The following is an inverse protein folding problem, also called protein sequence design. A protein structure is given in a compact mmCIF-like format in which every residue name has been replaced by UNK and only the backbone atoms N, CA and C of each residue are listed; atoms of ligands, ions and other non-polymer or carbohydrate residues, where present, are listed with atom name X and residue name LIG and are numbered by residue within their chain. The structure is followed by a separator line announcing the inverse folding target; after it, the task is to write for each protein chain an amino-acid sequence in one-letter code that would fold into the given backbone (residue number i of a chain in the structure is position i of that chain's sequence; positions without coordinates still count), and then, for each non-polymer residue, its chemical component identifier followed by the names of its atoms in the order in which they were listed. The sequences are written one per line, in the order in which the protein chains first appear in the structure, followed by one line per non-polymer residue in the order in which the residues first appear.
data_IF_991369356680
#
_entry.id   IF_991369356680
#
_cell.length_a   1.000
_cell.length_b   1.000
_cell.length_c   1.000
_cell.angle_alpha   90.00
_cell.angle_beta   90.00
_cell.angle_gamma   90.00
#
_symmetry.space_group_name_H-M   'P 1'
#
loop_
_entity.id
_entity.type
_entity.pdbx_description
1 polymer ?
#
# COMPACT_ATOMS: atom_id res chain seq x y z
N UNK A 1 -1.08 -16.60 3.55
CA UNK A 1 -1.65 -14.88 4.06
C UNK A 1 -2.25 -14.85 5.08
N UNK A 2 -3.20 -16.68 5.80
CA UNK A 2 -3.15 -16.24 7.40
C UNK A 2 -1.90 -15.69 8.52
N UNK A 3 -0.77 -15.83 7.55
CA UNK A 3 0.73 -15.66 8.47
C UNK A 3 0.43 -13.96 8.51
N UNK A 4 0.86 -13.10 7.02
CA UNK A 4 0.69 -11.78 6.91
C UNK A 4 -0.66 -10.81 7.56
N UNK A 5 -1.59 -11.63 7.65
CA UNK A 5 -2.88 -10.75 8.31
C UNK A 5 -2.18 -10.81 9.79
N UNK A 6 -2.00 -11.95 10.14
CA UNK A 6 -1.52 -12.16 11.75
C UNK A 6 -0.55 -11.57 12.23
N UNK A 7 0.82 -11.32 11.52
CA UNK A 7 1.72 -10.71 12.05
C UNK A 7 2.01 -9.09 11.61
N UNK A 8 0.30 -8.55 11.04
CA UNK A 8 0.29 -7.02 10.39
C UNK A 8 -0.65 -6.59 12.10
N UNK A 9 -1.34 -7.31 12.39
CA UNK A 9 -2.19 -7.12 13.73
C UNK A 9 -1.21 -7.11 14.40
N UNK A 10 -0.14 -8.47 15.01
CA UNK A 10 1.01 -8.12 15.84
C UNK A 10 1.53 -6.71 16.02
N UNK A 11 1.87 -6.07 14.30
CA UNK A 11 2.85 -5.52 14.27
C UNK A 11 2.00 -3.94 14.53
N UNK A 12 0.67 -4.11 14.34
CA UNK A 12 0.08 -2.98 14.73
C UNK A 12 -0.69 -2.42 16.43
N UNK A 13 -0.68 -3.76 17.10
CA UNK A 13 -0.53 -4.05 18.41
C UNK A 13 1.02 -3.50 19.52
N UNK A 14 1.84 -4.22 18.63
CA UNK A 14 2.96 -3.22 18.86
C UNK A 14 3.67 -1.58 19.20
N UNK A 15 3.05 -0.91 18.12
CA UNK A 15 2.79 0.49 17.73
C UNK A 15 1.73 0.96 18.37
N UNK A 16 0.82 0.24 18.84
CA UNK A 16 -0.11 0.36 19.84
C UNK A 16 0.20 0.94 21.17
N UNK A 17 0.98 -0.15 21.64
CA UNK A 17 1.62 -0.47 23.15
C UNK A 17 2.45 0.83 23.55
N UNK A 18 2.83 1.07 25.00
CA UNK A 18 2.78 2.24 25.96
C UNK A 18 4.24 2.22 25.59
N UNK A 19 5.04 1.61 24.74
CA UNK A 19 6.90 1.47 24.71
C UNK A 19 7.21 2.91 23.96
N UNK A 20 8.22 2.79 24.31
CA UNK A 20 9.43 3.96 24.06
C UNK A 20 9.28 3.80 22.09
N UNK A 21 9.06 4.88 21.50
CA UNK A 21 9.28 4.64 20.10
C UNK A 21 10.70 3.85 19.51
N UNK A 22 11.96 4.27 20.09
CA UNK A 22 13.36 4.05 19.96
C UNK A 22 12.69 2.18 20.31
N UNK A 23 12.29 1.80 21.08
CA UNK A 23 12.14 0.22 21.03
C UNK A 23 11.08 -0.09 20.32
N UNK A 24 10.22 0.49 20.18
CA UNK A 24 9.34 -0.16 18.85
C UNK A 24 10.21 -0.49 17.34
N UNK A 25 10.78 0.71 17.00
CA UNK A 25 11.75 0.34 16.11
C UNK A 25 12.47 -0.56 16.06
N UNK A 26 13.34 -0.50 17.26
CA UNK A 26 14.28 -1.23 17.38
C UNK A 26 13.54 -2.95 17.09
N UNK A 27 11.88 -3.25 17.61
CA UNK A 27 11.63 -4.82 17.33
C UNK A 27 11.37 -4.88 16.17
N UNK A 28 10.46 -3.78 15.61
CA UNK A 28 10.22 -4.06 13.60
C UNK A 28 11.70 -4.01 13.28
N UNK A 29 12.77 -3.67 13.36
CA UNK A 29 13.88 -3.72 12.56
C UNK A 29 14.89 -5.19 12.63
N UNK A 30 14.57 -5.59 13.91
CA UNK A 30 15.14 -6.98 14.22
C UNK A 30 14.28 -8.22 13.27
N UNK A 31 12.66 -8.02 13.87
CA UNK A 31 11.96 -8.79 12.94
C UNK A 31 12.27 -8.43 11.75
N UNK A 32 11.80 -7.48 11.00
CA UNK A 32 12.43 -6.96 9.47
C UNK A 32 13.41 -8.37 8.90
N UNK A 33 14.12 -8.17 9.62
CA UNK A 33 15.85 -8.43 9.29
C UNK A 33 15.96 -9.77 9.41
N UNK A 34 15.18 -10.41 10.71
CA UNK A 34 15.22 -11.47 10.94
C UNK A 34 14.52 -12.32 9.60
N UNK A 35 13.05 -11.45 9.24
CA UNK A 35 12.32 -12.34 8.31
C UNK A 35 12.96 -12.62 7.10
N UNK A 36 13.44 -11.54 6.52
CA UNK A 36 14.58 -11.21 5.02
C UNK A 36 15.70 -12.15 5.40
N UNK A 37 16.45 -12.45 6.68
CA UNK A 37 17.57 -13.29 6.33
C UNK A 37 17.24 -15.10 6.10
N UNK A 38 15.94 -15.55 7.27
CA UNK A 38 15.53 -16.24 7.08
C UNK A 38 14.80 -16.63 5.42
N UNK A 39 14.28 -15.65 5.04
CA UNK A 39 13.65 -15.96 3.97
C UNK A 39 14.48 -16.24 2.62
N UNK A 40 15.68 -15.28 2.86
CA UNK A 40 16.65 -15.66 1.73
C UNK A 40 17.49 -16.84 1.96
N UNK A 41 17.94 -16.90 3.10
CA UNK A 41 18.64 -18.25 3.38
C UNK A 41 18.10 -19.53 3.06
N UNK A 42 16.21 -19.83 3.36
CA UNK A 42 15.69 -20.17 3.30
C UNK A 42 15.57 -20.95 1.61
N UNK A 43 16.06 -19.93 0.73
CA UNK A 43 16.42 -20.04 -1.33
C UNK A 43 17.61 -20.25 -1.26
N UNK A 44 18.63 -19.77 -0.35
CA UNK A 44 20.17 -20.12 -0.69
C UNK A 44 20.25 -21.57 -0.69
N UNK A 45 19.69 -22.38 0.13
CA UNK A 45 19.93 -23.68 0.96
C UNK A 45 19.21 -24.69 0.01
N UNK A 46 18.20 -23.97 -1.26
CA UNK A 46 17.67 -25.29 -1.40
C UNK A 46 16.74 -25.57 -1.36
N UNK A 47 15.94 -25.02 0.14
CA UNK A 47 15.06 -26.03 0.92
C UNK A 47 13.63 -25.74 0.30
N UNK A 48 13.06 -24.65 -0.24
CA UNK A 48 11.71 -23.68 -0.88
C UNK A 48 12.38 -22.48 -1.55
N UNK A 49 12.26 -22.38 -2.67
CA UNK A 49 12.55 -21.10 -3.75
C UNK A 49 11.54 -20.24 -3.64
N UNK A 50 11.80 -19.00 -3.74
CA UNK A 50 10.65 -18.00 -4.08
C UNK A 50 9.84 -18.08 -5.14
N UNK A 51 9.26 -18.53 -5.00
CA UNK A 51 8.30 -18.41 -5.31
C UNK A 51 6.38 -17.85 -5.17
N UNK A 52 6.59 -16.91 -6.00
CA UNK A 52 5.24 -15.73 -5.17
C UNK A 52 3.81 -16.46 -5.55
N UNK A 53 3.45 -17.19 -6.69
CA UNK A 53 2.62 -18.06 -7.17
C UNK A 53 1.82 -19.04 -5.90
N UNK A 54 2.76 -20.04 -5.22
CA UNK A 54 2.55 -21.03 -4.72
C UNK A 54 2.71 -20.25 -2.84
N UNK A 55 3.11 -19.04 -2.73
CA UNK A 55 3.06 -18.34 -1.44
C UNK A 55 4.19 -19.45 -0.76
N UNK A 56 5.07 -19.21 -1.31
CA UNK A 56 6.33 -20.49 -0.26
C UNK A 56 6.75 -20.10 1.03
N UNK A 57 7.16 -20.50 1.81
CA UNK A 57 7.41 -20.38 2.93
C UNK A 57 8.74 -19.04 2.55
N UNK A 58 9.50 -19.34 2.19
CA UNK A 58 10.84 -18.21 1.60
C UNK A 58 10.13 -17.18 1.05
N UNK A 59 8.79 -17.00 0.10
CA UNK A 59 8.48 -15.57 0.32
C UNK A 59 7.71 -15.26 0.72
N UNK A 60 7.15 -16.11 1.89
CA UNK A 60 6.08 -15.25 3.23
C UNK A 60 7.20 -14.68 3.86
N UNK A 61 8.29 -15.39 4.59
CA UNK A 61 9.01 -14.62 5.56
C UNK A 61 9.98 -13.19 4.59
N UNK A 62 10.33 -13.16 3.23
CA UNK A 62 10.78 -12.61 2.52
C UNK A 62 9.90 -11.18 2.10
N UNK A 63 8.74 -11.24 1.88
CA UNK A 63 7.62 -10.62 1.83
C UNK A 63 6.86 -9.53 2.92
N UNK A 64 6.94 -10.57 3.85
CA UNK A 64 6.69 -10.14 5.55
C UNK A 64 8.03 -9.51 6.38
N UNK A 65 9.16 -9.52 6.11
CA UNK A 65 9.77 -8.97 6.47
C UNK A 65 10.25 -7.50 5.48
N UNK A 66 10.09 -7.52 4.49
CA UNK A 66 10.10 -6.09 3.52
C UNK A 66 8.86 -5.22 4.36
N UNK A 67 7.81 -5.31 4.12
CA UNK A 67 6.65 -5.10 4.93
C UNK A 67 6.98 -4.47 5.98
N UNK A 68 7.50 -5.58 7.26
CA UNK A 68 7.48 -5.04 8.61
C UNK A 68 8.97 -3.43 8.30
N UNK A 69 9.50 -3.58 7.19
CA UNK A 69 10.95 -2.85 7.28
C UNK A 69 9.75 -1.36 7.07
N UNK A 70 9.34 -1.56 5.77
CA UNK A 70 8.51 -0.35 5.22
C UNK A 70 7.64 0.33 6.53
N UNK A 71 6.63 -0.63 6.98
CA UNK A 71 6.56 -0.24 8.40
C UNK A 71 7.14 0.38 9.30
N UNK A 72 7.89 0.05 9.70
CA UNK A 72 9.33 0.58 10.87
C UNK A 72 10.07 1.80 9.88
N UNK A 73 10.27 1.68 8.89
CA UNK A 73 10.48 2.72 8.18
C UNK A 73 9.31 4.28 7.89
N UNK A 74 8.23 3.81 8.06
CA UNK A 74 7.14 5.22 7.83
C UNK A 74 6.53 5.30 8.87
N UNK A 75 6.39 4.24 9.92
CA UNK A 75 6.58 5.05 11.83
C UNK A 75 8.04 5.77 12.25
N UNK A 76 9.19 5.98 11.76
CA UNK A 76 9.97 6.60 12.22
C UNK A 76 9.90 7.85 11.42
N UNK A 77 9.51 7.96 10.12
CA UNK A 77 9.40 9.16 9.47
C UNK A 77 8.58 9.93 9.88
N UNK A 78 7.43 9.83 9.99
CA UNK A 78 6.03 10.44 10.58
C UNK A 78 5.87 10.47 11.66
N UNK A 79 6.39 9.35 12.80
CA UNK A 79 6.04 9.68 14.10
C UNK A 79 7.06 10.35 14.97
N UNK A 80 8.68 9.42 14.79
CA UNK A 80 9.54 9.94 15.11
C UNK A 80 10.04 11.18 15.16
N UNK A 81 10.41 11.68 13.30
CA UNK A 81 10.71 12.33 12.95
C UNK A 81 9.97 13.72 12.83
N UNK A 82 8.37 13.22 12.49
CA UNK A 82 7.45 14.47 12.43
C UNK A 82 7.42 15.15 10.91
N UNK A 83 8.59 15.23 10.02
CA UNK A 83 9.08 15.74 8.72
C UNK A 83 7.59 15.42 7.80
N UNK A 84 7.39 14.34 7.69
CA UNK A 84 5.94 14.37 6.67
C UNK A 84 4.91 14.08 7.04
N UNK A 85 4.62 15.09 8.28
CA UNK A 85 2.90 14.91 8.70
C UNK A 85 2.01 15.54 7.51
N UNK A 86 2.40 16.36 6.60
CA UNK A 86 1.67 17.29 5.40
C UNK A 86 1.43 16.44 4.39
N UNK A 87 2.81 15.75 3.77
CA UNK A 87 2.70 14.62 3.32
C UNK A 87 1.83 13.41 3.51
N UNK A 88 1.56 12.84 4.78
CA UNK A 88 0.90 11.56 5.01
C UNK A 88 -0.23 12.08 5.03
N UNK A 89 -1.33 13.18 4.67
CA UNK A 89 -2.31 13.18 4.47
C UNK A 89 -2.64 12.51 3.27
N UNK A 90 -1.88 13.22 2.00
CA UNK A 90 -2.61 12.53 0.95
C UNK A 90 -2.57 10.85 0.84
N UNK A 91 -1.60 10.13 1.74
CA UNK A 91 -2.00 8.58 1.72
C UNK A 91 -3.13 8.11 2.54
N UNK A 92 -3.12 9.23 3.39
CA UNK A 92 -4.23 8.97 5.09
C UNK A 92 -5.31 9.11 4.11
N UNK A 93 -5.90 9.74 3.15
CA UNK A 93 -7.00 9.89 2.31
C UNK A 93 -7.94 8.79 1.66
N UNK A 94 -6.52 7.79 0.83
CA UNK A 94 -6.92 6.81 0.01
C UNK A 94 -6.97 5.84 0.94
N UNK A 95 -6.00 5.73 1.89
CA UNK A 95 -5.71 4.59 3.28
C UNK A 95 -7.34 4.63 3.85
N UNK A 96 -7.63 5.31 4.48
CA UNK A 96 -8.70 5.28 5.46
C UNK A 96 -10.03 4.91 4.27
N UNK A 97 -10.37 4.89 3.13
CA UNK A 97 -10.87 4.35 2.28
C UNK A 97 -10.81 3.34 1.24
N UNK A 98 -9.94 2.07 1.99
CA UNK A 98 -9.39 1.62 0.77
C UNK A 98 -10.41 -0.08 0.91
N UNK A 99 -11.04 -0.05 1.67
CA UNK A 99 -12.10 -0.61 1.31
C UNK A 99 -13.32 -0.23 0.64
N UNK A 100 -13.44 0.58 0.34
CA UNK A 100 -14.40 1.40 -0.75
C UNK A 100 -14.04 1.30 -1.84
N UNK A 101 -12.32 1.69 -2.03
CA UNK A 101 -11.67 1.11 -3.49
C UNK A 101 -11.72 0.22 -3.87
N UNK A 102 -11.44 -0.97 -2.94
CA UNK A 102 -11.24 -2.08 -3.48
C UNK A 102 -12.77 -2.45 -4.14
N UNK A 103 -13.93 -2.62 -3.00
CA UNK A 103 -15.14 -2.86 -4.02
C UNK A 103 -15.81 -2.48 -4.67
N UNK A 104 -15.11 -0.73 -5.39
CA UNK A 104 -15.69 -0.19 -6.33
C UNK A 104 -14.60 -0.48 -7.24
N UNK A 105 -13.51 -0.78 -7.31
CA UNK A 105 -12.37 -1.79 -8.68
C UNK A 105 -13.28 -3.05 -8.33
N UNK A 106 -13.59 -3.91 -7.70
CA UNK A 106 -14.40 -5.21 -7.91
C UNK A 106 -15.88 -4.59 -8.88
N UNK A 107 -16.67 -3.54 -8.45
CA UNK A 107 -17.63 -3.54 -9.00
C UNK A 107 -17.65 -3.33 -10.52
N UNK A 108 -16.53 -2.71 -11.15
CA UNK A 108 -15.88 -2.01 -12.60
C UNK A 108 -15.99 -1.00 -12.65
N UNK A 109 -16.04 -0.01 -11.23
CA UNK A 109 -15.91 1.69 -10.99
C UNK A 109 -14.35 2.04 -11.44
N UNK A 110 -13.55 1.30 -11.94
CA UNK A 110 -12.25 1.80 -12.21
C UNK A 110 -12.49 2.15 -13.94
N UNK A 111 -13.66 0.46 -14.55
CA UNK A 111 -13.83 0.70 -16.40
C UNK A 111 -14.97 1.95 -16.48
N UNK A 112 -15.92 2.62 -15.12
CA UNK A 112 -16.68 3.66 -15.28
C UNK A 112 -15.83 5.33 -15.38
N UNK A 113 -15.23 4.89 -14.52
CA UNK A 113 -14.20 6.48 -14.70
C UNK A 113 -13.42 6.42 -15.93
N UNK A 114 -12.74 5.33 -16.37
CA UNK A 114 -12.33 5.15 -17.79
C UNK A 114 -12.80 5.54 -18.87
N UNK A 115 -13.88 5.29 -18.97
CA UNK A 115 -15.03 5.55 -20.17
C UNK A 115 -15.25 6.66 -19.82
N UNK A 116 -15.38 7.56 -18.61
CA UNK A 116 -15.78 8.96 -18.76
C UNK A 116 -14.38 9.62 -19.35
N UNK A 117 -13.39 9.52 -18.54
CA UNK A 117 -12.32 10.17 -18.83
C UNK A 117 -11.09 10.08 -19.88
N UNK A 118 -11.63 8.86 -20.99
CA UNK A 118 -11.32 8.44 -21.92
C UNK A 118 -12.07 9.64 -23.43
N UNK A 119 -12.89 9.77 -23.57
CA UNK A 119 -13.32 11.23 -24.31
C UNK A 119 -12.63 12.51 -24.35
N UNK A 120 -12.78 12.71 -22.61
CA UNK A 120 -11.87 14.63 -22.93
C UNK A 120 -10.16 14.16 -23.19
N UNK A 121 -9.53 12.72 -22.78
CA UNK A 121 -8.18 12.78 -22.50
C UNK A 121 -7.59 12.49 -24.40
N UNK A 122 -8.96 12.05 -25.10
CA UNK A 122 -9.03 11.86 -26.83
C UNK A 122 -9.14 13.36 -26.96
N UNK A 123 -9.64 13.90 -26.43
CA UNK A 123 -10.42 15.57 -27.20
C UNK A 123 -9.53 16.13 -27.03
N UNK A 124 -9.00 16.39 -26.07
CA UNK A 124 -7.68 17.48 -25.78
C UNK A 124 -6.31 17.65 -26.22
N UNK A 125 -5.74 15.76 -26.16
CA UNK A 125 -4.75 15.57 -26.85
C UNK A 125 -4.76 14.23 -27.76
N UNK A 126 -4.90 14.69 -28.36
CA UNK A 126 -5.27 13.13 -29.48
C UNK A 126 -4.27 13.78 -30.59
N UNK A 127 -3.73 15.03 -30.62
CA UNK A 127 -3.02 15.82 -31.60
C UNK A 127 -1.16 15.59 -31.04
N UNK A 128 -0.81 14.70 -29.52
CA UNK A 128 -0.04 14.43 -29.20
C UNK A 128 0.35 13.53 -29.12
N UNK A 129 -0.43 12.40 -29.88
CA UNK A 129 0.00 10.80 -30.16
C UNK A 129 -0.69 9.74 -29.21
N UNK A 130 -0.56 8.45 -29.47
CA UNK A 130 -1.33 7.30 -29.18
C UNK A 130 -0.97 7.54 -27.15
N UNK A 131 0.26 7.19 -27.61
CA UNK A 131 1.35 6.91 -26.31
C UNK A 131 0.92 7.96 -24.91
N UNK A 132 1.00 9.16 -25.71
CA UNK A 132 0.48 10.23 -24.49
C UNK A 132 -0.65 10.35 -24.19
N UNK A 133 -1.63 9.87 -25.10
CA UNK A 133 -3.06 10.07 -24.60
C UNK A 133 -3.49 8.89 -23.78
N UNK A 134 -3.13 8.02 -23.63
CA UNK A 134 -3.50 6.42 -23.01
C UNK A 134 -2.61 7.10 -21.75
N UNK A 135 -1.31 7.50 -21.45
CA UNK A 135 -0.69 8.46 -20.25
C UNK A 135 -1.35 9.41 -19.03
N UNK A 136 -1.89 10.43 -20.23
CA UNK A 136 -2.92 11.03 -19.42
C UNK A 136 -4.17 10.62 -19.29
N UNK A 137 -4.69 9.64 -19.83
CA UNK A 137 -5.86 9.11 -19.64
C UNK A 137 -6.17 7.86 -18.28
N UNK A 138 -4.58 7.49 -18.42
CA UNK A 138 -4.23 6.64 -17.03
C UNK A 138 -3.90 7.45 -15.74
N UNK A 139 -3.57 8.79 -16.15
CA UNK A 139 -3.10 9.73 -14.71
C UNK A 139 -5.02 10.26 -14.57
N UNK A 140 -5.51 10.76 -15.53
CA UNK A 140 -6.73 11.62 -15.28
C UNK A 140 -7.65 10.77 -14.31
N UNK A 141 -7.80 8.98 -14.70
CA UNK A 141 -8.20 8.06 -13.80
C UNK A 141 -7.86 8.09 -12.55
N UNK A 142 -6.41 7.75 -12.39
CA UNK A 142 -5.69 7.70 -11.09
C UNK A 142 -6.09 9.29 -10.29
N UNK A 143 -6.11 10.33 -11.07
CA UNK A 143 -7.03 12.11 -10.36
C UNK A 143 -8.26 11.69 -9.42
N UNK A 144 -9.08 11.03 -10.55
CA UNK A 144 -10.45 10.72 -10.76
C UNK A 144 -10.57 9.71 -9.37
N UNK A 145 -10.07 8.74 -9.49
CA UNK A 145 -10.07 7.74 -8.22
C UNK A 145 -9.78 8.83 -6.91
N UNK A 146 -8.39 9.32 -6.84
CA UNK A 146 -8.12 9.98 -5.72
C UNK A 146 -8.92 10.96 -5.08
N UNK A 147 -9.80 11.66 -6.19
CA UNK A 147 -10.73 12.89 -5.74
C UNK A 147 -11.70 11.80 -5.34
N UNK A 148 -12.43 11.00 -6.23
CA UNK A 148 -13.32 10.23 -5.27
C UNK A 148 -13.52 10.35 -3.50
N UNK A 149 -12.08 9.39 -3.41
CA UNK A 149 -11.49 9.25 -2.07
C UNK A 149 -11.20 10.37 -1.18
N UNK A 150 -10.72 11.44 -1.96
CA UNK A 150 -11.01 12.82 -1.16
C UNK A 150 -12.32 13.04 -0.42
N UNK A 151 -13.37 12.98 -1.65
CA UNK A 151 -14.94 13.67 -1.42
C UNK A 151 -15.42 12.71 -0.33
N UNK A 152 -15.27 11.34 -0.36
CA UNK A 152 -15.63 10.53 0.75
C UNK A 152 -14.60 10.74 1.75
N UNK A 153 -13.38 11.08 2.24
CA UNK A 153 -13.16 11.37 3.34
C UNK A 153 -13.76 13.05 3.86
N UNK A 154 -13.73 14.19 3.12
CA UNK A 154 -14.65 15.27 3.64
C UNK A 154 -15.59 15.41 4.01
N UNK A 155 -16.61 14.32 3.44
CA UNK A 155 -17.90 14.33 4.01
C UNK A 155 -18.34 12.96 4.97
N UNK A 156 -17.24 12.61 5.53
CA UNK A 156 -16.51 11.44 6.92
C UNK A 156 -17.31 10.29 6.51
N UNK A 157 -17.37 10.17 5.70
CA UNK A 157 -18.13 8.40 5.14
C UNK A 157 -17.60 7.09 4.77
N UNK A 158 -16.67 6.40 5.84
CA UNK A 158 -16.20 5.42 6.52
C UNK A 158 -17.08 4.29 5.93
N UNK A 159 -16.83 3.42 4.91
CA UNK A 159 -17.43 1.84 4.90
C UNK A 159 -16.36 1.41 5.94
N UNK A 160 -17.11 0.42 6.85
CA UNK A 160 -16.87 -0.66 7.95
C UNK A 160 -17.25 -1.71 7.55
N UNK A 161 -16.18 -2.69 7.98
CA UNK A 161 -17.33 -3.81 8.12
C UNK A 161 -17.41 -4.60 9.34
#
# INVERSE_FOLDING_TARGET
TTAHTVWGVLCGKLLMSEKTPGQKIRTLLIAGISGLVIGYSLDLLNITPIIKKIATSSFVFTSGGWAILVLAFSYWLIDVKKLFQKGSWFFIIVGMNSIFIYLFFSIGGAGLITRIVSPFSKLLFSWAGEMTTEIITGLGVWAALWYLCYWLYKNKLFFKI
#
